data_IF_584247096292
#
_entry.id   IF_584247096292
#
_cell.length_a   1.000
_cell.length_b   1.000
_cell.length_c   1.000
_cell.angle_alpha   90.00
_cell.angle_beta   90.00
_cell.angle_gamma   90.00
#
_symmetry.space_group_name_H-M   'P 1'
#
loop_
_entity.id
_entity.type
_entity.pdbx_description
1 polymer ?
#
# COMPACT_ATOMS: atom_id res chain seq x y z
N UNK A 1 6.20 8.68 2.22
CA UNK A 1 4.47 8.72 2.14
C UNK A 1 3.56 7.55 1.54
N UNK A 2 3.09 7.36 1.44
CA UNK A 2 1.95 6.41 1.74
C UNK A 2 0.03 6.97 1.06
N UNK A 3 -0.24 7.54 0.22
CA UNK A 3 -1.43 7.97 0.18
C UNK A 3 -2.61 6.84 0.54
N UNK A 4 -3.82 7.51 1.28
CA UNK A 4 -4.81 6.51 1.75
C UNK A 4 -5.30 6.03 0.23
N UNK A 5 -5.96 4.81 0.34
CA UNK A 5 -6.54 4.21 -0.95
C UNK A 5 -6.20 4.52 -2.35
N UNK A 6 -4.71 4.61 -2.08
CA UNK A 6 -3.42 4.69 -3.02
C UNK A 6 -3.60 5.61 -4.20
N UNK A 7 -4.36 6.86 -3.45
CA UNK A 7 -4.46 8.06 -4.69
C UNK A 7 -3.28 8.43 -4.93
N UNK A 8 -3.13 8.87 -6.63
CA UNK A 8 -1.81 9.63 -7.16
C UNK A 8 -1.78 9.87 -8.29
N UNK A 9 -1.80 10.88 -8.43
CA UNK A 9 -1.34 11.74 -9.76
C UNK A 9 -0.52 12.44 -10.32
N UNK A 10 0.16 12.53 -11.62
CA UNK A 10 1.31 13.71 -11.34
C UNK A 10 1.22 15.14 -10.84
N UNK A 11 0.02 15.73 -11.00
CA UNK A 11 -0.18 16.73 -10.14
C UNK A 11 0.11 16.80 -8.52
N UNK A 12 -0.38 15.58 -7.94
CA UNK A 12 -0.31 15.57 -6.46
C UNK A 12 1.10 15.38 -6.16
N UNK A 13 1.24 14.17 -6.58
CA UNK A 13 3.25 14.27 -6.83
C UNK A 13 3.90 15.29 -6.99
N UNK A 14 4.19 16.15 -7.59
CA UNK A 14 4.46 17.72 -8.51
C UNK A 14 4.27 18.24 -6.87
N UNK A 15 2.63 18.60 -6.36
CA UNK A 15 2.53 19.36 -5.08
C UNK A 15 3.35 18.87 -3.87
N UNK A 16 2.77 17.58 -3.18
CA UNK A 16 4.04 17.39 -2.82
C UNK A 16 5.53 17.77 -2.78
N UNK A 17 6.20 17.38 -4.04
CA UNK A 17 7.11 17.60 -4.16
C UNK A 17 7.68 19.49 -4.48
N UNK A 18 6.85 19.98 -4.21
CA UNK A 18 7.30 21.58 -4.37
C UNK A 18 6.98 21.85 -2.45
N UNK A 19 6.03 21.22 -2.17
CA UNK A 19 5.07 21.73 -0.58
C UNK A 19 6.15 21.29 0.39
N UNK A 20 7.03 19.57 0.61
CA UNK A 20 6.92 18.78 1.29
C UNK A 20 8.71 18.38 0.94
N UNK A 21 9.08 18.95 1.53
CA UNK A 21 10.99 18.67 0.96
C UNK A 21 11.67 17.68 1.42
N UNK A 22 10.81 17.46 2.64
CA UNK A 22 11.50 16.01 3.64
C UNK A 22 10.81 15.02 2.96
N UNK A 23 9.74 14.70 2.21
CA UNK A 23 9.77 13.32 1.55
C UNK A 23 10.27 12.90 0.65
N UNK A 24 10.98 12.24 0.77
CA UNK A 24 11.77 11.75 -0.14
C UNK A 24 11.73 9.95 -0.96
N UNK A 25 10.70 9.25 -0.40
CA UNK A 25 10.04 8.36 -0.52
C UNK A 25 8.44 8.08 -0.77
N UNK A 26 8.33 7.79 -2.01
CA UNK A 26 6.75 7.32 -1.97
C UNK A 26 6.72 5.72 -2.15
N UNK A 27 5.65 4.91 -1.28
CA UNK A 27 4.98 3.85 -1.39
C UNK A 27 3.23 3.37 -1.61
N UNK A 28 2.82 4.40 -2.36
CA UNK A 28 1.87 4.30 -3.35
C UNK A 28 1.43 3.86 -4.22
N UNK A 29 2.39 2.73 -4.78
CA UNK A 29 2.14 1.92 -6.18
C UNK A 29 1.94 0.42 -5.63
N UNK A 30 0.92 0.12 -5.89
CA UNK A 30 0.69 -1.26 -5.34
C UNK A 30 0.46 -2.14 -6.58
N UNK A 31 1.37 -3.34 -6.38
CA UNK A 31 1.32 -4.01 -7.90
C UNK A 31 1.50 -5.43 -7.19
N UNK A 32 0.44 -6.24 -6.98
CA UNK A 32 -0.46 -7.83 -6.01
C UNK A 32 0.20 -8.37 -6.77
N UNK A 33 1.20 -9.23 -6.02
CA UNK A 33 2.07 -9.92 -6.26
C UNK A 33 3.11 -10.42 -7.08
N UNK A 34 3.10 -9.15 -7.65
CA UNK A 34 4.52 -9.13 -8.54
C UNK A 34 5.64 -9.20 -8.08
N UNK A 35 6.30 -10.04 -8.97
CA UNK A 35 7.34 -10.48 -8.77
C UNK A 35 8.75 -9.61 -8.89
N UNK A 36 9.90 -9.38 -8.31
CA UNK A 36 11.16 -8.78 -8.88
C UNK A 36 10.70 -7.12 -9.07
N UNK A 37 10.33 -6.95 -8.25
CA UNK A 37 10.12 -5.18 -7.50
C UNK A 37 11.33 -4.58 -7.59
N UNK A 38 11.08 -3.22 -8.05
CA UNK A 38 12.45 -2.19 -8.06
C UNK A 38 12.11 -0.63 -7.70
N UNK A 39 12.90 -0.36 -6.90
CA UNK A 39 12.80 0.87 -6.88
C UNK A 39 12.66 2.10 -8.28
N UNK A 40 11.92 2.82 -8.63
CA UNK A 40 12.36 3.98 -9.77
C UNK A 40 11.94 5.49 -9.13
N UNK A 41 13.05 6.22 -10.00
CA UNK A 41 12.94 7.52 -9.65
C UNK A 41 11.85 8.11 -10.31
N UNK A 42 11.45 9.61 -9.58
CA UNK A 42 10.24 9.98 -10.38
C UNK A 42 10.73 11.30 -10.37
N UNK A 43 10.99 12.14 -11.46
CA UNK A 43 11.39 13.49 -11.56
C UNK A 43 10.35 14.64 -11.21
N UNK A 44 10.51 15.88 -10.89
CA UNK A 44 9.87 16.76 -10.96
C UNK A 44 9.71 17.45 -12.61
N UNK A 45 8.52 17.87 -12.91
CA UNK A 45 8.63 18.29 -14.03
C UNK A 45 8.97 19.58 -14.37
N UNK A 46 9.48 20.38 -13.45
CA UNK A 46 9.76 21.69 -13.28
C UNK A 46 10.83 21.82 -12.60
N UNK A 47 11.65 20.93 -11.93
CA UNK A 47 12.85 20.74 -11.15
C UNK A 47 13.21 19.42 -11.28
N UNK A 48 14.97 19.64 -10.96
CA UNK A 48 15.68 18.89 -10.43
C UNK A 48 15.96 18.03 -9.21
N UNK A 49 14.46 17.99 -8.65
CA UNK A 49 14.00 17.12 -7.39
C UNK A 49 13.68 16.00 -7.75
N UNK A 50 13.87 14.77 -7.50
CA UNK A 50 13.41 13.54 -7.50
C UNK A 50 12.72 12.86 -6.00
N UNK A 51 11.85 11.75 -6.01
CA UNK A 51 11.29 11.08 -4.83
C UNK A 51 11.65 9.94 -5.64
N UNK A 52 12.01 8.45 -4.42
CA UNK A 52 12.18 7.35 -5.03
C UNK A 52 10.90 6.80 -4.71
N UNK A 53 10.38 6.17 -5.73
CA UNK A 53 9.45 5.24 -6.10
C UNK A 53 9.44 3.65 -5.47
N UNK A 54 8.82 2.96 -4.26
CA UNK A 54 9.08 1.76 -4.27
C UNK A 54 7.95 1.03 -4.33
N UNK A 55 7.59 0.58 -4.84
CA UNK A 55 6.31 -0.38 -5.24
C UNK A 55 6.44 -1.43 -4.27
N UNK A 56 4.98 -1.75 -3.58
CA UNK A 56 4.66 -3.05 -3.07
C UNK A 56 3.83 -3.92 -3.54
N UNK A 57 3.83 -4.92 -2.80
CA UNK A 57 3.11 -6.14 -3.46
C UNK A 57 2.42 -6.99 -2.77
N UNK A 58 2.00 -6.93 -1.71
CA UNK A 58 0.96 -7.43 -0.15
C UNK A 58 0.21 -6.00 0.19
N UNK A 59 -1.06 -6.60 0.65
CA UNK A 59 -1.33 -5.98 1.95
C UNK A 59 -2.67 -6.98 2.30
N UNK A 60 -2.60 -6.48 3.50
CA UNK A 60 -3.54 -7.52 3.78
C UNK A 60 -5.33 -7.65 3.60
N UNK A 61 -5.41 -6.27 4.28
CA UNK A 61 -7.44 -6.22 3.50
C UNK A 61 -7.53 -6.68 2.19
N UNK A 62 -6.28 -6.51 1.17
CA UNK A 62 -6.49 -7.13 -0.60
C UNK A 62 -6.45 -8.51 0.14
N UNK A 63 -5.70 -9.00 0.67
CA UNK A 63 -5.19 -11.14 0.68
C UNK A 63 -6.75 -11.29 0.99
N UNK A 64 -7.30 -10.36 2.41
CA UNK A 64 -8.41 -11.08 2.77
C UNK A 64 -9.58 -10.35 2.03
N UNK A 65 -9.67 -9.57 0.51
CA UNK A 65 -10.33 -9.90 -0.17
C UNK A 65 -10.51 -10.87 -1.48
N UNK A 66 -9.18 -11.04 -1.84
CA UNK A 66 -8.61 -12.15 -2.56
C UNK A 66 -9.18 -13.83 -2.20
N UNK A 67 -9.75 -14.25 -3.40
CA UNK A 67 -10.55 -15.49 -3.29
C UNK A 67 -9.18 -16.81 -3.35
N UNK A 68 -9.55 -17.59 -1.89
CA UNK A 68 -9.48 -19.00 -1.77
C UNK A 68 -7.63 -18.42 -1.23
N UNK A 69 -7.41 -17.07 -0.39
CA UNK A 69 -6.33 -16.70 0.35
C UNK A 69 -5.84 -17.58 1.06
N UNK A 70 -4.45 -18.11 0.97
CA UNK A 70 -4.49 -19.07 1.88
C UNK A 70 -2.60 -18.36 3.06
N UNK A 71 -3.24 -17.88 4.43
CA UNK A 71 -2.32 -17.10 5.13
C UNK A 71 -1.55 -18.14 4.99
N UNK A 72 -1.26 -19.16 5.40
CA UNK A 72 0.08 -19.69 5.62
C UNK A 72 1.27 -19.67 4.62
N UNK A 73 0.62 -19.02 3.29
CA UNK A 73 1.92 -18.70 2.47
C UNK A 73 2.37 -17.46 2.46
N UNK A 74 3.57 -17.21 2.35
CA UNK A 74 4.42 -16.39 2.43
C UNK A 74 4.22 -15.62 0.67
N UNK A 75 3.90 -14.51 0.50
CA UNK A 75 4.24 -13.53 -0.56
C UNK A 75 5.78 -13.90 -1.23
N UNK A 76 6.34 -14.68 -2.30
CA UNK A 76 7.51 -14.37 -2.53
C UNK A 76 7.61 -13.10 -3.51
N UNK A 77 8.64 -12.34 -2.86
CA UNK A 77 9.37 -11.12 -4.21
C UNK A 77 10.20 -12.10 -5.12
N UNK A 78 10.60 -12.76 -4.86
CA UNK A 78 12.05 -13.33 -5.67
C UNK A 78 13.37 -12.49 -5.39
N UNK A 79 13.77 -12.14 -6.30
CA UNK A 79 15.09 -11.14 -6.34
C UNK A 79 14.98 -9.44 -5.74
N UNK A 80 13.37 -9.14 -5.87
CA UNK A 80 13.04 -7.83 -5.59
C UNK A 80 12.80 -7.28 -4.55
N UNK A 81 12.34 -6.05 -4.21
CA UNK A 81 11.71 -5.56 -3.53
C UNK A 81 10.65 -6.69 -2.40
N UNK A 82 10.53 -6.49 -1.29
CA UNK A 82 9.33 -7.10 -0.75
C UNK A 82 8.88 -6.03 0.68
N UNK A 83 7.57 -5.20 0.06
CA UNK A 83 7.05 -4.55 0.88
C UNK A 83 5.75 -5.09 0.80
N UNK A 84 5.29 -5.56 2.22
CA UNK A 84 4.29 -5.71 3.30
C UNK A 84 3.49 -4.67 3.24
N UNK A 85 2.27 -3.77 3.39
CA UNK A 85 1.58 -3.05 4.11
C UNK A 85 0.46 -4.05 4.88
N UNK A 86 0.30 -3.69 6.09
CA UNK A 86 -0.20 -4.05 7.35
C UNK A 86 -1.09 -2.77 8.06
N UNK A 87 -2.56 -3.36 7.87
CA UNK A 87 -3.37 -2.35 8.68
C UNK A 87 -3.14 -2.90 10.45
N UNK A 88 -3.38 -2.00 11.03
CA UNK A 88 -3.22 -2.27 12.86
C UNK A 88 -4.35 -3.31 13.21
N UNK A 89 -5.65 -2.52 12.38
CA UNK A 89 -6.83 -3.39 13.00
C UNK A 89 -6.75 -4.96 12.22
N UNK A 90 -6.15 -5.29 11.37
CA UNK A 90 -6.41 -6.89 10.54
C UNK A 90 -4.97 -7.31 11.26
N UNK A 91 -4.18 -6.76 11.69
CA UNK A 91 -3.18 -7.83 12.35
C UNK A 91 -3.96 -7.60 14.35
N UNK A 92 -4.52 -6.81 14.47
CA UNK A 92 -4.94 -7.02 16.28
C UNK A 92 -6.72 -7.90 16.06
N UNK A 93 -7.19 -8.31 15.18
CA UNK A 93 -8.09 -8.96 15.20
C UNK A 93 -8.18 -10.35 14.39
N UNK A 94 -6.42 -10.44 13.73
CA UNK A 94 -6.28 -11.68 13.41
C UNK A 94 -7.18 -11.80 11.96
N UNK A 95 -7.98 -10.99 11.30
CA UNK A 95 -8.86 -10.83 9.85
C UNK A 95 -8.63 -11.81 9.09
N UNK A 96 -8.73 -12.69 8.62
CA UNK A 96 -8.98 -13.71 7.81
C UNK A 96 -9.62 -13.52 6.21
N UNK A 97 -10.67 -12.54 6.38
CA UNK A 97 -11.43 -12.16 5.47
C UNK A 97 -12.03 -11.03 5.76
N UNK A 98 -12.22 -10.45 4.38
CA UNK A 98 -12.97 -9.24 4.53
C UNK A 98 -14.63 -9.48 5.60
N UNK A 99 -15.20 -10.26 4.88
CA UNK A 99 -16.74 -10.52 5.71
C UNK A 99 -16.65 -10.85 7.17
N UNK A 100 -15.64 -11.22 7.63
CA UNK A 100 -15.49 -10.78 9.15
C UNK A 100 -15.21 -9.53 9.84
N UNK A 101 -14.57 -8.91 8.88
CA UNK A 101 -14.30 -7.20 9.62
C UNK A 101 -15.43 -6.70 9.08
N UNK A 102 -15.94 -6.68 7.88
CA UNK A 102 -17.88 -6.23 7.74
C UNK A 102 -18.39 -6.76 8.66
N UNK A 103 -18.66 -7.34 9.12
CA UNK A 103 -19.75 -8.08 10.64
C UNK A 103 -19.29 -7.79 12.01
N UNK A 104 -18.11 -7.25 11.91
CA UNK A 104 -17.75 -6.84 13.09
C UNK A 104 -18.43 -5.36 13.01
N UNK A 105 -17.90 -4.61 12.29
CA UNK A 105 -18.28 -3.28 12.27
C UNK A 105 -19.97 -3.31 12.29
N UNK A 106 -20.53 -4.16 11.38
CA UNK A 106 -21.91 -4.25 11.78
C UNK A 106 -22.39 -4.02 13.07
N UNK A 107 -22.11 -5.20 13.70
CA UNK A 107 -22.56 -5.42 14.93
C UNK A 107 -21.89 -4.09 15.88
N UNK A 108 -20.96 -3.51 16.00
CA UNK A 108 -20.79 -2.49 16.92
C UNK A 108 -21.36 -1.35 16.32
N UNK A 109 -21.61 -1.16 15.87
CA UNK A 109 -22.94 -0.20 14.96
C UNK A 109 -22.10 1.11 14.30
N UNK A 110 -20.59 1.41 14.82
CA UNK A 110 -19.53 1.96 14.32
C UNK A 110 -19.55 2.21 12.69
N UNK A 111 -20.03 3.06 11.64
CA UNK A 111 -19.34 3.39 10.64
C UNK A 111 -17.49 3.65 11.02
N UNK A 112 -16.95 3.44 10.70
CA UNK A 112 -15.61 3.86 10.62
C UNK A 112 -14.97 4.56 9.49
N UNK A 113 -14.48 5.86 10.35
CA UNK A 113 -14.28 7.06 9.09
C UNK A 113 -13.04 6.81 8.20
#
# INVERSE_FOLDING_TARGET
>A
MRTHSFIQSTPLLCSVMDHLPNIMVDVSLFLPLHPRLRPTLWHHIKSDRAIVRLPYFWEDDVAACWPDWCWSRIPEAGDGLAIYDFHPIFVALNVASRSVYETLKQRLGTTPM
#
